data_IF_890749981404
#
_entry.id   IF_890749981404
#
_cell.length_a   1.000
_cell.length_b   1.000
_cell.length_c   1.000
_cell.angle_alpha   90.00
_cell.angle_beta   90.00
_cell.angle_gamma   90.00
#
_symmetry.space_group_name_H-M   'P 1'
#
loop_
_entity.id
_entity.type
_entity.pdbx_description
1 polymer ?
#
# COMPACT_ATOMS: atom_id res chain seq x y z
N UNK A 1 5.61 -0.45 -16.27
CA UNK A 1 7.24 -0.40 -15.49
C UNK A 1 7.24 -1.35 -14.40
N UNK A 2 8.49 -1.39 -14.19
CA UNK A 2 8.30 -2.79 -12.55
C UNK A 2 8.74 -2.13 -11.22
N UNK A 3 7.74 -2.16 -9.88
CA UNK A 3 8.21 -1.85 -9.11
C UNK A 3 9.21 -1.68 -8.25
N UNK A 4 9.65 -0.74 -7.22
CA UNK A 4 10.65 -0.59 -6.72
C UNK A 4 10.84 -0.20 -5.30
N UNK A 5 9.67 -0.67 -4.42
CA UNK A 5 9.04 -0.10 -3.31
C UNK A 5 9.73 -0.99 -2.61
N UNK A 6 9.88 -2.11 -2.16
CA UNK A 6 10.70 -3.14 -1.43
C UNK A 6 11.89 -2.81 -1.35
N UNK A 7 12.77 -3.27 -2.83
CA UNK A 7 13.70 -2.82 -3.00
C UNK A 7 14.64 -4.14 -2.36
N UNK A 8 13.91 -5.17 -2.55
CA UNK A 8 13.95 -6.68 -2.96
C UNK A 8 13.49 -7.31 -4.32
N UNK A 9 14.55 -7.65 -5.11
CA UNK A 9 13.67 -8.22 -6.45
C UNK A 9 12.17 -9.25 -6.16
N UNK A 10 12.70 -9.86 -5.56
CA UNK A 10 11.36 -11.09 -5.32
C UNK A 10 10.27 -10.82 -4.84
N UNK A 11 10.43 -9.73 -3.82
CA UNK A 11 9.02 -8.33 -2.79
C UNK A 11 8.56 -7.99 -3.48
N UNK A 12 9.77 -7.47 -4.96
CA UNK A 12 9.03 -6.03 -6.10
C UNK A 12 8.01 -6.64 -7.01
N UNK A 13 8.58 -8.13 -7.46
CA UNK A 13 7.76 -9.01 -8.03
C UNK A 13 6.85 -8.91 -7.96
N UNK A 14 6.02 -9.38 -6.32
CA UNK A 14 5.13 -9.96 -5.95
C UNK A 14 4.22 -8.31 -6.17
N UNK A 15 4.75 -7.28 -5.84
CA UNK A 15 3.76 -6.59 -5.68
C UNK A 15 3.58 -5.86 -6.69
N UNK A 16 4.09 -6.48 -7.94
CA UNK A 16 4.14 -6.04 -9.55
C UNK A 16 2.47 -6.76 -9.79
N UNK A 17 3.01 -8.42 -9.85
CA UNK A 17 2.08 -9.14 -10.05
C UNK A 17 0.79 -9.50 -9.02
N UNK A 18 0.64 -9.06 -7.70
CA UNK A 18 -0.51 -9.15 -7.00
C UNK A 18 -1.12 -7.80 -6.08
N UNK A 19 -2.24 -7.78 -7.27
CA UNK A 19 -2.99 -6.42 -6.23
C UNK A 19 -3.45 -6.80 -4.79
N UNK A 20 -3.69 -7.93 -4.48
CA UNK A 20 -3.57 -7.74 -2.72
C UNK A 20 -1.91 -7.51 -2.01
N UNK A 21 -1.39 -7.91 -3.05
CA UNK A 21 0.49 -7.49 -2.39
C UNK A 21 0.43 -6.29 -2.17
N UNK A 22 0.37 -5.75 -3.54
CA UNK A 22 0.20 -4.41 -3.06
C UNK A 22 -0.41 -3.13 -2.02
N UNK A 23 -1.62 -3.79 -1.80
CA UNK A 23 -2.52 -3.42 -0.52
C UNK A 23 -2.00 -3.37 0.51
N UNK A 24 -1.30 -4.87 0.73
CA UNK A 24 -1.03 -4.83 2.08
C UNK A 24 0.45 -4.54 2.11
N UNK A 25 0.98 -3.93 1.38
CA UNK A 25 2.59 -3.02 1.28
C UNK A 25 1.94 -1.55 1.91
N UNK A 26 0.71 -0.77 1.13
CA UNK A 26 0.41 0.36 1.48
C UNK A 26 -0.55 0.38 3.03
N UNK A 27 -0.96 -0.63 3.01
CA UNK A 27 -1.33 -0.36 4.55
C UNK A 27 -0.21 -1.10 5.61
N UNK A 28 0.74 -1.50 5.47
CA UNK A 28 1.94 -1.53 6.53
C UNK A 28 2.59 -0.04 6.30
N UNK A 29 2.71 0.94 5.06
CA UNK A 29 3.56 2.19 5.34
C UNK A 29 2.50 2.75 6.19
N UNK A 30 3.09 2.68 7.51
CA UNK A 30 2.94 3.81 9.16
C UNK A 30 4.14 3.32 9.63
N UNK A 31 4.58 4.23 10.37
CA UNK A 31 5.86 4.00 11.02
C UNK A 31 7.08 3.59 10.87
N UNK A 32 6.79 2.94 9.87
CA UNK A 32 8.27 2.37 9.23
C UNK A 32 8.79 3.12 7.78
N UNK A 33 9.77 2.77 7.11
CA UNK A 33 10.04 2.82 6.08
C UNK A 33 9.04 2.07 5.08
N UNK A 34 9.03 2.92 3.77
CA UNK A 34 8.59 2.26 2.61
C UNK A 34 9.13 0.74 2.47
N UNK A 35 10.04 0.55 2.35
CA UNK A 35 10.78 -0.67 2.15
C UNK A 35 10.77 -1.51 2.79
N UNK A 36 10.51 -1.20 4.49
CA UNK A 36 10.08 -2.41 5.56
C UNK A 36 8.77 -2.69 5.32
N UNK A 37 7.49 -1.99 4.93
CA UNK A 37 6.53 -1.84 4.49
C UNK A 37 6.11 -2.93 3.26
N UNK A 38 6.44 -2.45 2.22
CA UNK A 38 6.41 -2.93 1.04
C UNK A 38 7.30 -4.19 0.89
N UNK A 39 8.21 -4.81 1.88
CA UNK A 39 8.58 -5.92 1.74
C UNK A 39 7.40 -6.91 2.60
N UNK A 40 6.74 -6.67 3.44
CA UNK A 40 5.95 -7.22 4.39
C UNK A 40 4.77 -8.48 3.72
N UNK A 41 4.11 -7.80 2.62
CA UNK A 41 3.50 -9.16 1.88
C UNK A 41 4.16 -10.59 2.01
N UNK A 42 5.59 -9.99 0.70
CA UNK A 42 6.32 -11.57 0.44
C UNK A 42 6.85 -12.07 1.85
N UNK A 43 6.73 -11.71 3.27
CA UNK A 43 7.30 -12.30 4.30
C UNK A 43 5.49 -13.16 4.43
N UNK A 44 4.87 -12.18 4.15
CA UNK A 44 3.31 -12.88 4.93
C UNK A 44 3.29 -14.64 3.63
N UNK A 45 3.82 -14.25 2.28
CA UNK A 45 3.56 -15.55 1.23
C UNK A 45 4.35 -16.24 1.45
N UNK A 46 5.77 -16.39 2.41
CA UNK A 46 6.75 -17.02 2.30
C UNK A 46 6.26 -18.27 3.65
N UNK A 47 5.91 -17.11 4.68
CA UNK A 47 5.10 -18.22 5.49
C UNK A 47 4.23 -19.18 5.16
N UNK A 48 3.13 -18.25 4.92
CA UNK A 48 1.66 -19.00 4.41
C UNK A 48 1.91 -20.28 2.83
N UNK A 49 3.13 -20.12 2.01
CA UNK A 49 2.95 -20.79 0.86
C UNK A 49 2.19 -19.85 -0.28
N UNK A 50 1.96 -18.88 0.12
CA UNK A 50 1.12 -17.74 -1.10
C UNK A 50 0.69 -17.05 -0.46
N UNK A 51 -0.07 -15.97 -1.42
CA UNK A 51 -0.76 -14.83 -1.12
C UNK A 51 -1.69 -15.17 -1.05
N UNK A 52 -2.90 -15.47 -0.23
CA UNK A 52 -4.58 -15.19 -0.36
C UNK A 52 -5.52 -14.99 0.26
N UNK A 53 -6.15 -14.19 -0.08
CA UNK A 53 -7.51 -12.90 0.47
C UNK A 53 -8.25 -14.44 1.48
N UNK A 54 -8.73 -15.62 1.21
CA UNK A 54 -9.74 -16.07 1.80
C UNK A 54 -8.79 -16.88 2.86
N UNK A 55 -7.48 -17.27 2.43
CA UNK A 55 -6.58 -18.20 3.34
C UNK A 55 -6.45 -17.13 4.62
N UNK A 56 -5.78 -15.90 4.18
CA UNK A 56 -5.76 -14.66 5.27
C UNK A 56 -6.80 -14.50 6.56
N UNK A 57 -7.93 -14.43 5.43
CA UNK A 57 -9.18 -13.75 6.52
C UNK A 57 -9.73 -14.84 7.60
N UNK A 58 -9.61 -16.05 6.70
CA UNK A 58 -10.26 -17.48 7.31
C UNK A 58 -8.95 -17.91 8.73
N UNK A 59 -7.73 -17.20 8.52
CA UNK A 59 -6.44 -18.06 9.41
C UNK A 59 -7.19 -17.40 10.97
N UNK A 60 -6.96 -18.75 11.77
CA UNK A 60 -7.02 -17.99 13.47
C UNK A 60 -6.33 -16.92 13.45
N UNK A 61 -6.91 -15.58 13.66
CA UNK A 61 -6.63 -14.20 14.52
C UNK A 61 -4.98 -14.70 15.78
N UNK A 62 -4.89 -15.42 15.94
CA UNK A 62 -3.94 -15.56 16.87
C UNK A 62 -2.55 -16.01 16.81
N UNK A 63 -2.93 -17.33 15.99
CA UNK A 63 -1.67 -17.75 14.74
C UNK A 63 -1.64 -17.02 13.61
N UNK A 64 -2.35 -16.23 13.24
CA UNK A 64 -1.71 -15.40 12.03
C UNK A 64 -0.81 -13.89 12.80
N UNK A 65 -1.31 -13.32 13.98
CA UNK A 65 -0.37 -12.54 14.61
C UNK A 65 0.98 -13.14 14.93
N UNK A 66 0.99 -14.48 15.59
CA UNK A 66 1.87 -15.21 15.76
C UNK A 66 3.20 -15.33 14.49
N UNK A 67 2.40 -15.49 13.73
CA UNK A 67 2.86 -15.49 11.87
C UNK A 67 3.49 -14.51 11.80
N UNK A 68 3.31 -13.25 11.67
CA UNK A 68 3.22 -11.90 11.40
C UNK A 68 4.40 -11.53 12.53
N UNK A 69 5.13 -11.94 13.33
CA UNK A 69 5.37 -11.63 14.69
C UNK A 69 6.74 -12.05 14.58
N UNK A 70 6.65 -13.30 13.46
CA UNK A 70 8.22 -14.08 13.68
C UNK A 70 9.10 -13.15 13.00
N UNK A 71 10.55 -13.13 13.60
CA UNK A 71 11.52 -12.70 13.50
C UNK A 71 12.06 -13.21 12.27
N UNK A 72 12.92 -12.30 10.83
CA UNK A 72 12.04 -10.32 11.11
C UNK A 72 10.75 -10.82 10.68
N UNK A 73 10.07 -9.85 11.98
CA UNK A 73 8.56 -9.52 11.91
C UNK A 73 8.30 -8.65 10.37
N UNK A 74 6.95 -9.04 10.18
CA UNK A 74 6.45 -7.94 9.22
C UNK A 74 6.22 -6.32 9.09
N UNK A 75 5.84 -6.61 10.59
CA UNK A 75 5.95 -4.53 11.21
C UNK A 75 6.32 -4.92 12.61
N UNK A 76 6.62 -3.70 12.68
CA UNK A 76 7.23 -3.15 14.29
C UNK A 76 6.10 -3.04 14.97
N UNK A 77 4.77 -3.30 14.55
CA UNK A 77 3.71 -3.62 15.22
C UNK A 77 3.03 -4.81 14.85
N UNK A 78 3.63 -6.02 15.49
CA UNK A 78 2.92 -7.45 13.98
C UNK A 78 1.35 -7.82 14.29
N UNK A 79 1.22 -7.63 16.11
CA UNK A 79 -0.27 -8.30 16.72
C UNK A 79 -1.03 -6.99 15.46
N UNK A 80 -1.25 -6.02 15.79
CA UNK A 80 -2.24 -4.74 15.50
C UNK A 80 -1.85 -4.99 13.78
N UNK A 81 -1.12 -5.10 12.65
CA UNK A 81 -0.99 -5.21 11.42
C UNK A 81 -1.63 -6.07 11.32
N UNK A 82 -1.22 -7.09 11.99
CA UNK A 82 -2.51 -8.76 11.37
C UNK A 82 -3.93 -8.53 11.61
N UNK A 83 -4.06 -8.14 12.51
CA UNK A 83 -5.62 -7.64 13.03
C UNK A 83 -6.29 -6.30 11.36
N UNK A 84 -5.28 -5.79 11.10
CA UNK A 84 -5.83 -5.06 9.97
C UNK A 84 -5.76 -5.03 8.66
N UNK A 85 -4.68 -6.53 8.49
CA UNK A 85 -4.68 -7.40 7.51
C UNK A 85 -5.77 -8.75 6.92
N UNK A 86 -6.14 -8.95 8.16
CA UNK A 86 -7.31 -9.98 8.01
C UNK A 86 -8.75 -8.76 7.66
N UNK A 87 -8.64 -8.04 8.61
CA UNK A 87 -9.70 -7.13 8.15
C UNK A 87 -9.60 -6.43 6.69
N UNK A 88 -8.68 -6.63 6.19
CA UNK A 88 -8.75 -5.86 4.54
C UNK A 88 -8.49 -7.21 3.81
N UNK A 89 -8.40 -8.73 4.10
CA UNK A 89 -8.42 -9.30 3.36
C UNK A 89 -10.23 -9.99 3.52
N UNK A 90 -10.94 -10.04 5.05
CA UNK A 90 -11.99 -10.42 4.49
C UNK A 90 -13.21 -8.97 3.81
N UNK A 91 -12.65 -7.65 3.56
CA UNK A 91 -13.56 -7.23 2.97
C UNK A 91 -12.80 -7.73 1.11
N UNK A 92 -11.35 -8.14 1.22
CA UNK A 92 -11.48 -8.13 -0.67
C UNK A 92 -12.39 -9.20 -0.71
N UNK A 93 -12.42 -10.40 0.20
CA UNK A 93 -13.55 -11.74 0.25
C UNK A 93 -15.34 -11.00 -0.20
N UNK A 94 -15.66 -10.61 0.80
CA UNK A 94 -16.91 -9.72 1.27
C UNK A 94 -17.48 -9.56 0.33
N UNK A 95 -16.30 -8.59 -0.82
CA UNK A 95 -16.90 -7.31 -1.89
C UNK A 95 -16.47 -7.46 -3.30
N UNK A 96 -15.37 -8.59 -3.11
CA UNK A 96 -14.75 -8.80 -4.53
C UNK A 96 -14.15 -10.31 -4.86
N UNK A 97 -15.22 -11.16 -3.98
CA UNK A 97 -14.72 -12.57 -3.79
C UNK A 97 -13.30 -13.12 -4.09
N UNK A 98 -12.62 -12.08 -3.48
CA UNK A 98 -11.10 -12.23 -2.75
C UNK A 98 -10.20 -11.78 -4.32
N UNK A 99 -10.76 -11.48 -5.54
CA UNK A 99 -9.94 -10.52 -5.88
C UNK A 99 -10.19 -9.08 -5.68
N UNK A 100 -8.43 -8.98 -5.22
CA UNK A 100 -7.86 -7.28 -5.10
C UNK A 100 -8.16 -6.60 -6.10
N UNK A 101 -8.06 -6.66 -7.05
CA UNK A 101 -8.29 -5.77 -8.63
C UNK A 101 -9.49 -5.63 -8.98
N UNK A 102 -11.05 -6.15 -8.39
CA UNK A 102 -11.77 -5.75 -8.23
C UNK A 102 -12.21 -4.45 -7.17
N UNK A 103 -11.00 -3.95 -6.82
CA UNK A 103 -11.94 -2.62 -5.85
C UNK A 103 -11.64 -1.64 -7.19
N UNK A 104 -10.71 -1.64 -8.50
CA UNK A 104 -10.54 -0.83 -9.81
C UNK A 104 -11.26 -1.43 -10.86
N UNK A 105 -11.36 -2.64 -11.04
CA UNK A 105 -12.56 -3.22 -12.10
C UNK A 105 -13.84 -3.03 -11.96
N UNK A 106 -14.34 -3.54 -10.90
CA UNK A 106 -15.62 -4.30 -10.87
C UNK A 106 -16.41 -2.42 -10.84
N UNK A 107 -17.54 -2.37 -11.59
CA UNK A 107 -18.07 -1.82 -12.26
C UNK A 107 -17.68 -0.72 -12.69
N UNK A 108 -16.40 -0.05 -13.41
CA UNK A 108 -15.38 0.53 -14.10
C UNK A 108 -15.72 1.85 -13.22
N UNK A 109 -15.35 1.91 -11.90
CA UNK A 109 -15.22 3.27 -11.70
C UNK A 109 -14.44 4.42 -11.62
N UNK A 110 -14.89 5.46 -11.73
CA UNK A 110 -13.84 6.92 -12.27
C UNK A 110 -13.30 6.87 -10.95
N UNK A 111 -11.99 7.88 -10.98
CA UNK A 111 -11.39 8.46 -9.89
C UNK A 111 -11.83 8.83 -8.88
N UNK A 112 -13.04 9.22 -8.58
CA UNK A 112 -13.56 9.78 -7.13
C UNK A 112 -14.22 7.91 -6.49
N UNK A 113 -14.48 7.14 -7.22
CA UNK A 113 -15.23 6.21 -6.91
C UNK A 113 -13.80 5.62 -6.03
N UNK A 114 -12.95 5.24 -6.98
CA UNK A 114 -12.09 4.43 -6.79
C UNK A 114 -11.49 5.37 -5.24
N UNK A 115 -11.55 6.52 -4.99
CA UNK A 115 -10.56 6.98 -4.16
C UNK A 115 -11.63 6.75 -2.72
N UNK A 116 -13.42 6.65 -3.12
CA UNK A 116 -14.02 6.33 -2.02
C UNK A 116 -13.81 5.17 -1.80
N UNK A 117 -13.78 4.02 -2.82
CA UNK A 117 -13.42 2.38 -2.13
C UNK A 117 -12.05 2.69 -1.40
N UNK A 118 -11.27 3.12 -1.85
CA UNK A 118 -9.82 3.28 -0.78
C UNK A 118 -9.72 3.91 0.20
N UNK A 119 -10.54 4.85 0.58
CA UNK A 119 -11.03 5.56 1.75
C UNK A 119 -11.75 4.83 2.54
N UNK A 120 -12.58 3.93 2.22
CA UNK A 120 -12.99 2.54 2.72
C UNK A 120 -12.25 1.44 3.47
N UNK A 121 -10.97 1.33 3.24
CA UNK A 121 -9.81 0.47 3.56
C UNK A 121 -9.67 0.81 5.00
N UNK A 122 -9.59 -0.38 5.95
CA UNK A 122 -8.31 -0.09 6.87
C UNK A 122 -7.21 0.31 6.68
N UNK A 123 -7.16 1.21 7.75
CA UNK A 123 -5.60 2.07 7.44
C UNK A 123 -5.48 2.50 6.52
N UNK A 124 -6.72 3.16 5.87
CA UNK A 124 -6.33 4.34 4.24
C UNK A 124 -7.16 5.25 4.96
N UNK A 125 -6.56 6.19 5.41
CA UNK A 125 -6.89 8.06 5.65
C UNK A 125 -6.74 8.67 4.07
N UNK A 126 -7.51 9.47 4.47
CA UNK A 126 -7.28 10.16 2.91
C UNK A 126 -5.98 10.61 2.31
N UNK A 127 -5.01 11.13 3.30
CA UNK A 127 -3.74 11.47 2.27
C UNK A 127 -3.42 9.82 1.21
N UNK A 128 -3.24 8.67 2.42
CA UNK A 128 -2.97 7.26 2.02
C UNK A 128 -3.68 6.51 0.94
N UNK A 129 -5.12 6.94 0.98
CA UNK A 129 -5.99 6.74 -0.65
C UNK A 129 -5.39 7.95 -1.90
N UNK A 130 -5.68 8.69 -1.26
CA UNK A 130 -4.88 9.74 -2.52
C UNK A 130 -3.66 9.34 -3.00
N UNK A 131 -2.74 9.12 -2.29
CA UNK A 131 -1.17 8.73 -2.30
C UNK A 131 -1.27 6.72 -3.25
N UNK A 132 -2.26 5.92 -2.85
CA UNK A 132 -2.37 4.81 -3.24
C UNK A 132 -2.61 5.13 -4.48
N UNK A 133 -4.03 5.69 -4.68
CA UNK A 133 -4.85 5.98 -6.28
C UNK A 133 -3.82 6.94 -7.41
N UNK A 134 -2.93 7.71 -7.05
CA UNK A 134 -2.01 8.08 -7.68
C UNK A 134 -0.32 7.16 -7.88
N UNK A 135 -0.23 6.00 -7.28
CA UNK A 135 0.51 4.66 -7.50
C UNK A 135 0.00 3.55 -8.60
N UNK A 136 -1.49 3.87 -8.18
CA UNK A 136 -2.20 2.92 -8.99
C UNK A 136 -2.30 3.30 -10.86
N UNK A 137 -2.35 4.66 -10.66
CA UNK A 137 -2.46 5.53 -12.33
C UNK A 137 -0.82 5.95 -12.36
N UNK A 138 0.09 5.80 -12.16
CA UNK A 138 1.49 6.21 -12.45
C UNK A 138 2.65 5.15 -12.58
N UNK A 139 1.97 3.65 -11.64
CA UNK A 139 2.51 3.01 -11.92
C UNK A 139 2.71 1.56 -12.36
N UNK A 140 0.97 1.28 -11.69
CA UNK A 140 0.25 0.05 -12.19
C UNK A 140 -0.53 -0.13 -13.11
N UNK A 141 -1.18 1.00 -14.22
CA UNK A 141 -1.82 1.26 -15.50
C UNK A 141 -3.04 1.65 -15.05
N UNK A 142 -3.45 1.47 -13.91
CA UNK A 142 -5.27 1.85 -13.04
C UNK A 142 -5.52 3.10 -13.50
N UNK A 143 -6.13 3.62 -14.47
CA UNK A 143 -6.56 4.68 -15.40
C UNK A 143 -7.78 5.29 -15.23
N UNK A 144 -8.61 5.16 -14.31
CA UNK A 144 -9.78 5.61 -14.35
C UNK A 144 -10.29 7.16 -14.98
N UNK A 145 -11.25 7.09 -15.42
CA UNK A 145 -11.27 9.06 -15.64
C UNK A 145 -11.80 9.51 -14.51
N UNK A 146 -10.60 10.55 -14.81
CA UNK A 146 -10.72 11.53 -13.50
C UNK A 146 -9.67 10.75 -12.25
N UNK A 147 -8.85 10.48 -12.20
CA UNK A 147 -7.90 9.52 -10.97
C UNK A 147 -6.95 10.99 -10.61
N UNK A 148 -6.56 11.13 -11.70
CA UNK A 148 -5.39 12.29 -11.22
C UNK A 148 -6.18 13.14 -10.52
N UNK A 149 -7.16 14.32 -10.48
CA UNK A 149 -7.92 14.90 -9.97
C UNK A 149 -8.32 14.61 -8.66
N UNK A 150 -8.95 13.45 -8.52
CA UNK A 150 -9.25 12.71 -7.32
C UNK A 150 -7.89 12.33 -6.03
N UNK A 151 -6.96 11.90 -6.80
CA UNK A 151 -5.44 12.14 -6.40
C UNK A 151 -4.92 13.36 -5.90
N UNK A 152 -5.40 14.50 -6.00
CA UNK A 152 -5.04 15.46 -5.69
C UNK A 152 -3.27 15.61 -6.36
N UNK A 153 -2.89 16.60 -5.57
CA UNK A 153 -1.33 16.84 -5.46
C UNK A 153 -0.15 15.42 -5.98
N UNK A 154 -0.92 14.08 -5.10
CA UNK A 154 0.38 12.92 -5.98
C UNK A 154 -0.26 12.76 -7.24
N UNK A 155 -1.60 13.06 -8.04
CA UNK A 155 -1.80 12.90 -9.29
C UNK A 155 -1.28 13.69 -10.56
N UNK A 156 -0.35 14.41 -10.24
CA UNK A 156 0.14 15.76 -10.57
C UNK A 156 1.48 14.93 -11.55
N UNK A 157 1.98 15.05 -12.91
CA UNK A 157 3.03 14.66 -13.74
C UNK A 157 4.37 15.08 -13.09
N UNK A 158 5.88 14.84 -13.19
CA UNK A 158 6.74 15.41 -12.48
C UNK A 158 6.66 15.42 -10.95
N UNK A 159 5.74 14.79 -10.32
CA UNK A 159 6.42 15.03 -8.65
C UNK A 159 7.11 14.29 -8.55
N UNK A 160 7.74 14.54 -6.91
CA UNK A 160 8.45 13.37 -6.36
C UNK A 160 7.88 13.96 -4.81
N UNK A 161 6.93 13.61 -4.26
CA UNK A 161 5.97 13.55 -3.13
C UNK A 161 5.88 12.41 -2.50
N UNK A 162 5.83 11.24 -2.81
CA UNK A 162 5.54 10.19 -2.09
C UNK A 162 5.59 8.47 -2.73
N UNK A 163 5.24 7.35 -2.32
CA UNK A 163 5.77 6.27 -3.28
C UNK A 163 5.15 6.19 -4.82
N UNK A 164 3.95 6.95 -4.83
CA UNK A 164 3.66 6.66 -5.78
C UNK A 164 4.70 7.47 -7.28
N UNK A 165 5.53 8.13 -6.72
CA UNK A 165 6.33 8.77 -7.78
C UNK A 165 8.21 8.05 -7.90
N UNK A 166 8.11 6.98 -7.00
CA UNK A 166 9.27 6.04 -7.03
C UNK A 166 9.59 5.33 -8.18
N UNK A 167 10.12 5.21 -9.32
CA UNK A 167 9.69 4.77 -10.17
C UNK A 167 11.65 3.84 -10.10
N UNK A 168 12.85 4.32 -9.27
CA UNK A 168 14.86 4.37 -9.87
C UNK A 168 14.61 5.03 -8.43
N UNK A 169 15.77 4.28 -8.25
CA UNK A 169 16.94 5.01 -6.82
C UNK A 169 16.92 6.77 -6.79
N UNK A 170 17.14 7.37 -8.15
CA UNK A 170 17.12 8.80 -8.11
C UNK A 170 15.67 9.20 -7.65
N UNK A 171 14.67 8.91 -8.22
CA UNK A 171 13.45 9.39 -7.66
C UNK A 171 12.63 8.75 -6.02
N UNK A 172 13.54 7.89 -5.61
CA UNK A 172 13.62 7.51 -4.47
C UNK A 172 14.20 8.54 -3.46
N UNK A 173 15.51 8.57 -3.90
CA UNK A 173 16.34 10.17 -2.93
C UNK A 173 15.55 11.31 -3.24
N UNK A 174 14.95 11.69 -3.90
CA UNK A 174 14.01 13.16 -4.07
C UNK A 174 13.01 12.73 -2.91
N UNK A 175 12.07 11.82 -3.36
CA UNK A 175 11.22 11.44 -2.30
C UNK A 175 11.67 11.83 -0.87
N UNK A 176 12.15 10.90 -0.34
CA UNK A 176 13.38 10.89 0.88
C UNK A 176 13.47 12.48 0.94
N UNK A 177 14.37 13.22 0.32
CA UNK A 177 14.52 14.56 0.63
C UNK A 177 13.58 15.32 0.77
N UNK A 178 12.33 15.32 -0.11
CA UNK A 178 10.93 15.96 -0.11
C UNK A 178 10.41 15.61 1.17
N UNK A 179 10.30 14.53 2.20
CA UNK A 179 9.73 14.03 2.96
C UNK A 179 10.70 14.90 4.38
N UNK A 180 11.94 14.85 4.22
CA UNK A 180 13.06 14.97 5.24
C UNK A 180 12.26 16.60 5.23
N UNK A 181 12.46 17.46 4.33
CA UNK A 181 11.97 19.13 4.20
C UNK A 181 10.59 19.47 5.22
N UNK A 182 9.80 18.33 4.13
CA UNK A 182 8.32 18.94 4.97
C UNK A 182 8.29 18.58 6.44
N UNK A 183 8.73 17.24 6.79
CA UNK A 183 8.74 16.62 8.32
C UNK A 183 9.67 18.31 9.12
N UNK A 184 11.04 18.88 8.12
CA UNK A 184 11.18 20.20 9.09
C UNK A 184 10.46 21.49 9.13
N UNK A 185 9.89 21.71 8.11
CA UNK A 185 8.97 23.03 7.81
C UNK A 185 8.06 22.39 9.18
N UNK A 186 7.45 21.34 8.86
CA UNK A 186 5.86 21.35 10.08
C UNK A 186 6.50 21.62 11.66
N UNK A 187 7.77 20.83 11.89
CA UNK A 187 8.31 21.05 13.08
C UNK A 187 8.81 22.48 13.19
N UNK A 188 9.01 23.36 12.40
CA UNK A 188 9.80 24.89 12.52
C UNK A 188 8.30 25.57 12.73
N UNK A 189 7.43 25.26 12.10
CA UNK A 189 5.91 25.63 12.38
C UNK A 189 5.34 25.80 13.80
N UNK A 190 5.76 24.03 14.50
CA UNK A 190 5.15 24.03 15.87
C UNK A 190 6.29 25.00 16.80
N UNK A 191 7.27 25.42 16.21
CA UNK A 191 8.04 25.82 17.62
C UNK A 191 8.12 27.23 17.15
N UNK A 192 7.04 28.05 16.67
CA UNK A 192 6.90 29.39 16.55
C UNK A 192 5.43 29.70 17.28
#
# INVERSE_FOLDING_TARGET
>A
MKLCLAQNPDADALLDDDPFALLIGMLLDQQVTFETAFAGPKKIADRMGGLDAAAIADHDPEKFAALCAERPAVHRFPGSMAKRIQALAQIIVDRYEGDAAGLWTAGEPDGKELLRRLNGLPGFGEQKARIFLALLGKQYGVTPTGWREAAGEFGRPGTYLSVADIVDDKSRGQVRSYKKQMKAAAKGKAAT
#
